data_IF_263859444346
#
_entry.id   IF_263859444346
#
_cell.length_a   1.000
_cell.length_b   1.000
_cell.length_c   1.000
_cell.angle_alpha   90.00
_cell.angle_beta   90.00
_cell.angle_gamma   90.00
#
_symmetry.space_group_name_H-M   'P 1'
#
loop_
_entity.id
_entity.type
_entity.pdbx_description
1 polymer ?
#
# COMPACT_ATOMS: atom_id res chain seq x y z
N UNK A 1 -65.80 -1.83 24.12
CA UNK A 1 -66.24 -1.72 22.91
C UNK A 1 -65.84 -0.08 22.21
N UNK A 2 -64.66 0.43 22.27
CA UNK A 2 -63.88 -0.31 20.96
C UNK A 2 -64.27 0.58 19.87
N UNK A 3 -63.86 0.94 19.06
CA UNK A 3 -62.40 1.35 18.88
C UNK A 3 -62.38 2.51 17.98
N UNK A 4 -61.42 3.50 17.68
CA UNK A 4 -59.55 3.21 18.11
C UNK A 4 -59.04 4.22 16.80
N UNK A 5 -57.43 4.83 17.79
CA UNK A 5 -57.05 5.95 16.86
C UNK A 5 -57.17 7.46 16.50
N UNK A 6 -56.99 8.24 17.81
CA UNK A 6 -56.65 9.78 17.28
C UNK A 6 -55.30 9.54 16.87
N UNK A 7 -54.47 10.00 15.73
CA UNK A 7 -53.27 9.95 14.84
C UNK A 7 -52.69 11.02 15.76
N UNK A 8 -51.89 11.19 16.94
CA UNK A 8 -50.68 12.44 17.20
C UNK A 8 -49.77 12.00 16.15
N UNK A 9 -49.31 12.95 15.40
CA UNK A 9 -47.79 13.06 15.26
C UNK A 9 -46.42 13.57 15.68
N UNK A 10 -45.90 13.09 17.03
CA UNK A 10 -45.10 13.18 17.02
C UNK A 10 -43.92 12.27 16.56
N UNK A 11 -43.42 14.33 16.39
CA UNK A 11 -42.14 13.99 15.97
C UNK A 11 -40.74 13.20 16.81
N UNK A 12 -40.64 11.92 16.63
CA UNK A 12 -39.40 11.48 17.16
C UNK A 12 -38.53 11.85 16.11
N UNK A 13 -37.31 13.01 16.64
CA UNK A 13 -36.82 13.19 15.52
C UNK A 13 -35.63 12.13 14.88
N UNK A 14 -35.37 12.30 13.40
CA UNK A 14 -34.08 11.44 12.91
C UNK A 14 -33.12 11.62 13.65
N UNK A 15 -32.47 10.36 14.57
CA UNK A 15 -31.58 10.09 14.85
C UNK A 15 -30.39 9.11 13.84
N UNK A 16 -29.77 10.40 13.25
CA UNK A 16 -28.71 9.72 12.06
C UNK A 16 -27.71 8.84 12.99
N UNK A 17 -27.29 7.51 12.45
CA UNK A 17 -26.11 7.11 13.05
C UNK A 17 -24.80 8.29 13.58
N UNK A 18 -24.72 8.95 14.32
CA UNK A 18 -23.34 9.82 14.72
C UNK A 18 -22.34 9.06 14.27
N UNK A 19 -21.53 9.85 13.63
CA UNK A 19 -20.64 9.74 12.76
C UNK A 19 -19.38 9.87 14.13
N UNK A 20 -19.43 8.59 14.51
CA UNK A 20 -18.31 8.02 15.19
C UNK A 20 -16.66 8.49 15.00
N UNK A 21 -16.28 9.32 14.72
CA UNK A 21 -15.32 10.23 13.66
C UNK A 21 -14.07 9.00 14.53
N UNK A 22 -14.34 7.70 14.43
CA UNK A 22 -12.47 7.44 14.83
C UNK A 22 -11.55 7.85 14.00
N UNK A 23 -10.77 8.93 14.46
CA UNK A 23 -9.67 10.04 14.86
C UNK A 23 -9.23 8.21 15.51
N UNK A 24 -8.60 7.29 14.22
CA UNK A 24 -7.68 6.22 14.78
C UNK A 24 -6.24 6.94 15.44
N UNK A 25 -6.34 7.50 16.35
CA UNK A 25 -4.42 8.43 16.89
C UNK A 25 -3.80 7.40 16.40
N UNK A 26 -3.97 7.38 15.32
CA UNK A 26 -1.91 6.81 14.86
C UNK A 26 -1.11 7.54 15.15
N UNK A 27 -0.93 7.11 16.52
CA UNK A 27 0.81 7.68 16.99
C UNK A 27 1.35 7.47 16.15
N UNK A 28 2.21 8.14 15.25
CA UNK A 28 3.08 7.75 14.40
C UNK A 28 4.45 7.14 15.40
N UNK A 29 4.40 6.00 15.12
CA UNK A 29 5.57 4.95 15.89
C UNK A 29 6.77 5.05 15.25
N UNK A 30 6.42 5.88 14.08
CA UNK A 30 7.72 6.36 12.90
C UNK A 30 8.66 7.38 13.23
N UNK A 31 9.18 7.81 13.35
CA UNK A 31 10.72 8.98 13.88
C UNK A 31 9.96 10.33 12.99
N UNK A 32 10.85 11.32 12.75
CA UNK A 32 10.05 12.57 12.36
C UNK A 32 10.56 12.48 10.90
N UNK A 33 11.67 11.68 10.57
CA UNK A 33 12.08 11.61 9.42
C UNK A 33 11.46 11.03 8.21
N UNK A 34 10.60 9.90 8.78
CA UNK A 34 9.75 9.12 8.25
C UNK A 34 8.54 9.96 7.92
N UNK A 35 7.61 10.41 8.71
CA UNK A 35 6.67 11.69 8.71
C UNK A 35 6.78 12.44 8.69
N UNK A 36 8.08 13.37 7.90
CA UNK A 36 8.86 14.30 6.34
C UNK A 36 8.53 13.61 5.31
N UNK A 37 9.29 12.04 5.18
CA UNK A 37 9.48 11.83 3.68
C UNK A 37 7.93 11.74 3.28
N UNK A 38 7.13 10.72 4.12
CA UNK A 38 5.71 10.67 4.08
C UNK A 38 4.95 11.92 3.31
N UNK A 39 5.16 12.97 4.33
CA UNK A 39 4.29 14.07 3.82
C UNK A 39 5.03 15.26 2.32
N UNK A 40 6.07 14.49 1.81
CA UNK A 40 6.35 15.15 0.94
C UNK A 40 6.43 13.54 -0.58
N UNK A 41 5.68 12.81 0.09
CA UNK A 41 5.47 11.87 -0.94
C UNK A 41 5.10 12.08 -2.01
N UNK A 42 5.73 12.47 -3.19
CA UNK A 42 4.95 12.17 -4.67
C UNK A 42 4.80 10.73 -5.30
N UNK A 43 3.63 10.22 -5.18
CA UNK A 43 3.34 9.10 -6.11
C UNK A 43 4.43 9.13 -7.44
N UNK A 44 5.22 8.18 -7.45
CA UNK A 44 5.99 8.39 -8.71
C UNK A 44 5.16 8.01 -9.97
N UNK A 45 4.86 8.00 -11.85
CA UNK A 45 3.98 7.67 -12.45
C UNK A 45 4.22 6.37 -12.78
N UNK A 46 3.62 5.88 -12.32
CA UNK A 46 3.42 4.22 -13.12
C UNK A 46 3.79 4.27 -14.20
N UNK A 47 5.26 3.13 -14.41
CA UNK A 47 6.01 3.03 -15.59
C UNK A 47 6.71 2.11 -15.08
N UNK A 48 8.21 2.11 -16.00
CA UNK A 48 8.99 1.27 -16.08
C UNK A 48 10.14 1.64 -14.85
N UNK A 49 9.95 0.55 -13.87
CA UNK A 49 10.97 1.09 -12.37
C UNK A 49 12.62 1.22 -13.27
N UNK A 50 13.35 2.04 -12.97
CA UNK A 50 14.83 1.82 -13.02
C UNK A 50 15.29 1.96 -11.68
N UNK A 51 16.58 1.12 -11.85
CA UNK A 51 16.65 0.56 -10.41
C UNK A 51 18.54 0.75 -10.99
N UNK A 52 19.46 1.67 -10.34
CA UNK A 52 20.84 0.83 -10.20
C UNK A 52 21.19 0.04 -9.14
N UNK A 53 21.24 -1.19 -9.33
CA UNK A 53 21.69 -2.02 -8.39
C UNK A 53 22.93 -2.13 -7.35
N UNK A 54 23.32 -2.15 -6.74
CA UNK A 54 24.32 -2.01 -6.04
C UNK A 54 25.85 -2.99 -6.61
N UNK A 55 25.62 -3.82 -7.19
CA UNK A 55 26.52 -4.78 -8.19
C UNK A 55 27.01 -3.95 -9.51
N UNK A 56 26.41 -2.21 -9.53
CA UNK A 56 26.89 -1.71 -11.02
C UNK A 56 26.14 -1.78 -12.06
N UNK A 57 25.07 -2.90 -12.25
CA UNK A 57 24.30 -2.94 -13.25
C UNK A 57 22.57 -2.08 -13.00
N UNK A 58 22.14 -1.37 -14.20
CA UNK A 58 20.90 -1.08 -14.35
C UNK A 58 20.17 -1.68 -14.42
N UNK A 59 18.94 -1.75 -13.82
CA UNK A 59 17.75 -2.43 -14.07
C UNK A 59 16.62 -2.34 -14.84
N UNK A 60 15.53 -2.39 -15.41
CA UNK A 60 14.74 -1.77 -15.81
C UNK A 60 13.53 -2.77 -15.75
N UNK A 61 12.14 -2.46 -15.20
CA UNK A 61 11.20 -3.34 -14.36
C UNK A 61 10.14 -2.62 -14.31
N UNK A 62 9.24 -3.52 -15.27
CA UNK A 62 7.91 -3.68 -15.05
C UNK A 62 7.14 -3.90 -14.10
N UNK A 63 6.34 -3.47 -13.14
CA UNK A 63 5.88 -3.59 -11.88
C UNK A 63 4.52 -4.14 -12.31
N UNK A 64 4.04 -5.09 -12.01
CA UNK A 64 2.51 -5.88 -11.88
C UNK A 64 2.09 -6.01 -10.06
N UNK A 65 1.06 -5.86 -10.05
CA UNK A 65 0.27 -6.16 -8.58
C UNK A 65 -1.04 -6.78 -8.63
N UNK A 66 -1.05 -7.98 -8.30
CA UNK A 66 -2.11 -8.86 -7.99
C UNK A 66 -2.39 -8.80 -6.47
N UNK A 67 -4.21 -8.33 -6.43
CA UNK A 67 -4.88 -8.25 -4.55
C UNK A 67 -5.32 -9.45 -4.81
N UNK A 68 -4.83 -10.35 -3.24
CA UNK A 68 -4.89 -11.67 -3.05
C UNK A 68 -6.23 -11.44 -1.78
N UNK A 69 -7.34 -12.37 -2.10
CA UNK A 69 -8.59 -12.04 -2.01
C UNK A 69 -8.49 -12.42 -0.28
N UNK A 70 -7.49 -12.56 0.63
CA UNK A 70 -7.49 -12.50 2.07
C UNK A 70 -6.24 -11.99 2.75
N UNK A 71 -6.11 -11.44 3.79
CA UNK A 71 -5.87 -10.81 4.90
C UNK A 71 -5.16 -9.40 4.25
N UNK A 72 -5.66 -8.77 3.19
CA UNK A 72 -5.15 -7.53 2.62
C UNK A 72 -4.06 -7.68 1.68
N UNK A 73 -3.36 -9.16 1.24
CA UNK A 73 -2.51 -9.35 1.08
C UNK A 73 -2.41 -8.57 -0.72
N UNK A 74 -1.30 -8.25 -1.34
CA UNK A 74 -0.89 -7.81 -2.60
C UNK A 74 0.47 -8.35 -2.77
N UNK A 75 0.34 -9.50 -4.07
CA UNK A 75 1.79 -10.01 -5.03
C UNK A 75 2.13 -8.99 -5.50
N UNK A 76 2.84 -8.72 -5.43
CA UNK A 76 4.05 -7.36 -6.81
C UNK A 76 5.17 -8.38 -7.40
N UNK A 77 4.66 -8.64 -8.55
CA UNK A 77 5.93 -9.11 -9.80
C UNK A 77 6.61 -7.91 -10.27
N UNK A 78 8.04 -8.17 -10.34
CA UNK A 78 8.56 -7.59 -10.55
C UNK A 78 9.29 -7.81 -11.98
N UNK A 79 8.61 -7.70 -13.31
CA UNK A 79 9.33 -8.47 -14.99
C UNK A 79 9.96 -7.70 -15.43
N UNK A 80 11.17 -8.03 -16.23
CA UNK A 80 12.11 -7.41 -16.75
C UNK A 80 11.75 -6.96 -18.16
N UNK A 81 12.00 -5.68 -18.03
CA UNK A 81 11.13 -4.88 -19.09
C UNK A 81 11.69 -4.77 -20.68
N UNK A 82 13.08 -5.32 -20.21
CA UNK A 82 14.62 -5.95 -21.88
C UNK A 82 14.94 -6.98 -21.00
N UNK A 83 15.65 -7.10 -22.61
CA UNK A 83 16.34 -8.50 -22.17
C UNK A 83 17.71 -8.60 -21.56
N UNK A 84 18.65 -7.47 -21.57
CA UNK A 84 19.62 -7.26 -20.68
C UNK A 84 19.45 -7.68 -19.48
N UNK A 85 18.27 -6.57 -18.88
CA UNK A 85 17.34 -6.99 -17.55
C UNK A 85 17.52 -8.30 -16.81
N UNK A 86 16.92 -9.36 -17.98
CA UNK A 86 16.39 -10.36 -17.72
C UNK A 86 17.69 -11.28 -17.73
N UNK A 87 18.71 -11.15 -18.33
CA UNK A 87 20.17 -11.44 -18.15
C UNK A 87 21.37 -11.03 -17.03
N UNK A 88 20.57 -9.42 -16.75
CA UNK A 88 21.44 -9.21 -15.39
C UNK A 88 20.50 -9.79 -14.21
N UNK A 89 19.12 -9.80 -14.08
CA UNK A 89 18.47 -10.84 -12.99
C UNK A 89 18.87 -11.92 -13.42
N UNK A 90 18.98 -12.93 -13.93
CA UNK A 90 19.34 -14.06 -13.65
C UNK A 90 21.32 -14.54 -13.28
N UNK A 91 21.86 -13.59 -13.69
CA UNK A 91 23.21 -13.14 -13.43
C UNK A 91 23.53 -13.70 -11.99
N UNK A 92 22.09 -12.35 -11.60
CA UNK A 92 21.84 -12.08 -9.79
C UNK A 92 21.83 -12.87 -8.75
N UNK A 93 20.44 -13.96 -9.69
CA UNK A 93 20.20 -15.00 -9.40
C UNK A 93 21.06 -16.43 -8.63
N UNK A 94 22.49 -16.60 -9.94
CA UNK A 94 23.86 -17.37 -10.12
C UNK A 94 24.42 -17.29 -9.32
N UNK A 95 24.78 -16.04 -8.68
CA UNK A 95 25.68 -15.62 -7.55
C UNK A 95 25.34 -16.11 -6.53
N UNK A 96 26.25 -16.32 -5.68
CA UNK A 96 25.55 -17.30 -4.79
C UNK A 96 25.92 -15.55 -3.52
N UNK A 97 24.58 -15.97 -3.30
CA UNK A 97 24.29 -14.31 -2.47
C UNK A 97 25.22 -13.84 -1.17
N UNK A 98 26.33 -13.66 -1.00
CA UNK A 98 27.37 -12.97 -0.13
C UNK A 98 26.38 -12.50 1.14
N UNK A 99 26.05 -13.20 2.22
CA UNK A 99 24.96 -12.62 3.31
C UNK A 99 24.28 -11.37 3.47
N UNK A 100 23.71 -11.13 2.74
CA UNK A 100 22.55 -9.51 3.14
C UNK A 100 22.61 -9.49 4.51
N UNK A 101 23.33 -8.74 4.62
CA UNK A 101 24.09 -8.28 6.26
C UNK A 101 22.58 -7.05 6.71
N UNK A 102 21.63 -7.39 7.60
CA UNK A 102 21.88 -6.34 8.31
C UNK A 102 22.44 -5.03 8.90
N UNK A 103 22.28 -3.93 8.75
CA UNK A 103 22.52 -2.94 8.94
C UNK A 103 21.66 -2.28 10.01
N UNK A 104 21.88 -2.38 10.90
CA UNK A 104 21.23 -1.35 11.87
C UNK A 104 21.67 -0.10 12.24
#
# INVERSE_FOLDING_TARGET
>A
MDEQSRPDPETTATALPASGSRRSAFRPRHGPDFTRRLNRHVVPRRGVLRLNHPSGCELQMLRETLELPSDAQQLVVFLPADEKTAQAVDRLRRRPQDRLRAIS
#
